data_IF_667396344843
#
_entry.id   IF_667396344843
#
_cell.length_a   1.000
_cell.length_b   1.000
_cell.length_c   1.000
_cell.angle_alpha   90.00
_cell.angle_beta   90.00
_cell.angle_gamma   90.00
#
_symmetry.space_group_name_H-M   'P 1'
#
loop_
_entity.id
_entity.type
_entity.pdbx_description
1 polymer ?
#
# COMPACT_ATOMS: atom_id res chain seq x y z
N UNK A 1 -11.61 11.28 2.34
CA UNK A 1 -12.64 10.92 3.27
C UNK A 1 -12.16 11.21 4.66
N UNK A 2 -13.19 12.46 5.36
CA UNK A 2 -12.71 12.24 6.76
C UNK A 2 -13.98 11.90 7.61
N UNK A 3 -13.81 12.60 8.86
CA UNK A 3 -15.04 12.09 10.13
C UNK A 3 -15.04 10.84 10.43
N UNK A 4 -15.17 11.04 12.22
CA UNK A 4 -15.28 9.73 12.78
C UNK A 4 -16.94 9.14 12.22
N UNK A 5 -16.74 7.45 11.86
CA UNK A 5 -17.92 6.76 11.95
C UNK A 5 -18.20 7.13 10.26
N UNK A 6 -17.09 8.08 9.48
CA UNK A 6 -17.34 8.11 7.91
C UNK A 6 -17.04 6.96 7.63
N UNK A 7 -17.92 6.22 6.69
CA UNK A 7 -17.26 5.08 5.41
C UNK A 7 -18.09 4.96 4.45
N UNK A 8 -16.96 4.10 3.66
CA UNK A 8 -17.06 4.61 2.25
C UNK A 8 -16.94 2.92 1.75
N UNK A 9 -17.65 2.30 1.61
CA UNK A 9 -17.89 0.79 1.32
C UNK A 9 -17.95 0.95 -0.27
N UNK A 10 -17.25 0.13 -0.92
CA UNK A 10 -17.19 -0.11 -2.13
C UNK A 10 -17.36 -1.51 -2.63
N UNK A 11 -17.39 -2.78 -3.21
CA UNK A 11 -17.88 -4.05 -3.30
C UNK A 11 -17.36 -4.47 -3.98
N UNK A 12 -16.47 -3.44 -4.91
CA UNK A 12 -15.16 -3.84 -6.29
C UNK A 12 -13.99 -2.90 -5.62
N UNK A 13 -13.63 -3.03 -6.91
CA UNK A 13 -12.18 -2.88 -7.21
C UNK A 13 -11.72 -1.16 -6.49
N UNK A 14 -11.39 -0.84 -5.68
CA UNK A 14 -10.43 0.46 -6.22
C UNK A 14 -9.61 1.17 -6.19
N UNK A 15 -9.77 2.04 -7.12
CA UNK A 15 -8.03 2.29 -8.04
C UNK A 15 -7.97 3.73 -7.79
N UNK A 16 -7.15 4.21 -7.30
CA UNK A 16 -6.18 5.57 -7.10
C UNK A 16 -5.17 5.40 -8.42
N UNK A 17 -6.12 5.74 -9.44
CA UNK A 17 -4.92 5.88 -10.69
C UNK A 17 -5.34 4.68 -11.61
N UNK A 18 -6.01 4.97 -12.20
CA UNK A 18 -6.62 3.55 -12.80
C UNK A 18 -5.42 3.57 -14.56
N UNK A 19 -5.53 4.20 -15.21
CA UNK A 19 -4.68 5.35 -16.28
C UNK A 19 -4.36 6.53 -16.45
N UNK A 20 -4.45 7.08 -14.98
CA UNK A 20 -3.93 8.63 -14.53
C UNK A 20 -3.28 8.22 -14.11
N UNK A 21 -2.39 9.39 -13.96
CA UNK A 21 -1.06 10.28 -13.15
C UNK A 21 -1.57 11.14 -11.45
N UNK A 22 -0.79 11.07 -11.08
CA UNK A 22 -0.97 12.23 -9.66
C UNK A 22 -2.57 12.68 -9.35
N UNK A 23 -3.26 11.13 -8.95
CA UNK A 23 -4.40 11.16 -8.12
C UNK A 23 -4.13 10.93 -6.61
N UNK A 24 -5.03 11.19 -5.96
CA UNK A 24 -4.83 10.71 -4.42
C UNK A 24 -5.99 10.25 -4.04
N UNK A 25 -5.96 9.81 -2.75
CA UNK A 25 -6.81 9.67 -1.58
C UNK A 25 -6.21 9.99 -0.23
N UNK A 26 -7.10 10.40 0.40
CA UNK A 26 -6.90 10.63 1.91
C UNK A 26 -7.78 10.27 3.07
N UNK A 27 -7.70 8.92 4.02
CA UNK A 27 -8.52 8.77 4.34
C UNK A 27 -7.97 9.00 6.19
N UNK A 28 -8.88 9.93 7.14
CA UNK A 28 -8.35 10.38 8.36
C UNK A 28 -9.39 10.87 9.02
N UNK A 29 -9.44 10.99 10.00
CA UNK A 29 -9.98 11.46 11.28
C UNK A 29 -10.82 10.22 11.88
N UNK A 30 -10.78 8.98 11.85
CA UNK A 30 -11.22 8.17 12.01
C UNK A 30 -12.30 7.45 10.89
N UNK A 31 -12.18 7.86 9.79
CA UNK A 31 -13.21 7.33 9.06
C UNK A 31 -12.01 6.19 8.25
N UNK A 32 -13.72 5.36 7.57
CA UNK A 32 -12.84 3.84 7.15
C UNK A 32 -13.43 3.73 5.64
N UNK A 33 -12.17 3.55 4.76
CA UNK A 33 -12.68 2.71 3.32
C UNK A 33 -12.53 1.31 3.27
N UNK A 34 -13.33 0.67 3.08
CA UNK A 34 -13.73 -0.72 2.70
C UNK A 34 -13.42 -1.25 1.21
N UNK A 35 -13.10 -2.01 0.12
CA UNK A 35 -13.16 -2.11 -0.97
C UNK A 35 -13.15 -3.98 -0.98
N UNK A 36 -13.01 -4.58 -2.39
CA UNK A 36 -12.73 -5.85 -2.25
C UNK A 36 -10.85 -6.17 -2.31
N UNK A 37 -10.44 -5.08 -3.88
CA UNK A 37 -10.05 -4.98 -3.92
C UNK A 37 -9.14 -3.59 -4.35
N UNK A 38 -7.20 -3.11 -3.74
CA UNK A 38 -7.18 -1.66 -4.14
C UNK A 38 -5.99 -1.59 -4.87
N UNK A 39 -5.85 -1.01 -5.81
CA UNK A 39 -4.92 -0.56 -6.94
C UNK A 39 -4.11 0.86 -6.67
N UNK A 40 -2.80 1.46 -6.18
CA UNK A 40 -2.86 2.38 -6.74
C UNK A 40 -1.60 2.12 -7.53
N UNK A 41 -1.97 3.00 -9.10
CA UNK A 41 -1.56 3.46 -10.03
C UNK A 41 -1.48 1.28 -10.65
N UNK A 42 -2.37 1.61 -11.29
CA UNK A 42 -3.17 -0.03 -12.10
C UNK A 42 -2.21 -0.12 -13.19
N UNK A 43 -2.43 0.80 -14.92
CA UNK A 43 -1.75 0.19 -15.94
C UNK A 43 -0.51 1.00 -15.81
N UNK A 44 0.25 1.03 -17.01
CA UNK A 44 1.60 0.88 -16.71
C UNK A 44 2.01 2.66 -16.77
N UNK A 45 1.17 3.39 -17.37
CA UNK A 45 1.02 4.68 -17.16
C UNK A 45 0.91 5.27 -16.28
N UNK A 46 0.11 4.65 -15.23
CA UNK A 46 -0.20 5.28 -13.90
C UNK A 46 0.24 5.26 -12.68
N UNK A 47 1.08 6.88 -13.11
CA UNK A 47 2.54 7.41 -12.32
C UNK A 47 2.25 7.95 -11.10
N UNK A 48 2.81 8.17 -10.18
CA UNK A 48 3.03 8.98 -8.99
C UNK A 48 1.32 9.11 -8.58
N UNK A 49 1.01 8.49 -8.08
CA UNK A 49 -0.58 8.28 -7.13
C UNK A 49 -0.45 7.92 -5.99
N UNK A 50 -1.33 8.46 -5.10
CA UNK A 50 -0.74 8.72 -3.71
C UNK A 50 -2.36 8.47 -2.77
N UNK A 51 -2.00 7.46 -1.86
CA UNK A 51 -2.66 7.29 -1.01
C UNK A 51 -2.21 7.37 0.56
N UNK A 52 -2.80 8.47 1.32
CA UNK A 52 -2.35 8.59 2.49
C UNK A 52 -3.59 8.17 3.39
N UNK A 53 -3.21 6.95 4.41
CA UNK A 53 -3.67 6.32 5.81
C UNK A 53 -3.29 7.33 7.52
N UNK A 54 -4.24 7.93 7.72
CA UNK A 54 -3.44 9.06 8.82
C UNK A 54 -4.45 9.04 10.11
N UNK A 55 -4.13 9.45 11.43
CA UNK A 55 -4.68 9.17 12.60
C UNK A 55 -5.92 8.39 13.23
N UNK A 56 -5.36 8.18 14.27
CA UNK A 56 -5.94 7.09 15.33
C UNK A 56 -7.70 6.77 14.86
N UNK A 57 -7.56 5.63 14.53
CA UNK A 57 -8.74 4.73 13.71
C UNK A 57 -9.26 5.25 12.24
N UNK A 58 -8.41 6.18 11.35
CA UNK A 58 -8.43 5.64 10.27
C UNK A 58 -8.11 4.26 9.63
N UNK A 59 -8.84 3.94 8.98
CA UNK A 59 -8.88 2.38 8.58
C UNK A 59 -9.03 1.98 6.76
N UNK A 60 -8.28 1.63 6.12
CA UNK A 60 -8.42 1.36 4.58
C UNK A 60 -8.16 -0.09 4.63
N UNK A 61 -9.58 -0.70 4.47
CA UNK A 61 -10.22 -2.61 4.52
C UNK A 61 -9.87 -3.44 2.87
N UNK A 62 -8.95 -3.96 2.45
CA UNK A 62 -9.13 -4.46 1.43
C UNK A 62 -9.48 -6.01 1.53
N UNK A 63 -10.41 -6.39 0.99
CA UNK A 63 -10.79 -7.93 1.71
C UNK A 63 -10.14 -8.97 0.53
N UNK A 64 -9.57 -8.64 -0.54
CA UNK A 64 -8.18 -9.27 -1.32
C UNK A 64 -7.36 -8.27 -1.54
N UNK A 65 -6.84 -8.18 -3.04
CA UNK A 65 -5.57 -7.57 -3.24
C UNK A 65 -5.44 -6.31 -2.84
N UNK A 66 -4.27 -5.89 -2.05
CA UNK A 66 -3.64 -4.31 -2.03
C UNK A 66 -2.31 -4.48 -3.14
N UNK A 67 -2.50 -3.67 -4.14
CA UNK A 67 -1.26 -3.59 -4.76
C UNK A 67 -0.89 -2.28 -5.10
N UNK A 68 0.41 -1.42 -4.40
CA UNK A 68 1.21 -0.01 -5.10
C UNK A 68 2.03 -0.19 -6.56
N UNK A 69 1.64 0.42 -6.94
CA UNK A 69 2.20 -0.38 -8.30
C UNK A 69 1.63 -1.47 -9.39
N UNK A 70 0.83 -1.70 -9.63
CA UNK A 70 0.30 -3.36 -10.27
C UNK A 70 1.00 -3.21 -11.78
N UNK A 71 1.16 -1.54 -12.70
CA UNK A 71 1.91 -1.54 -13.50
C UNK A 71 2.31 -0.24 -13.49
N UNK A 72 1.89 0.61 -12.66
CA UNK A 72 2.58 2.25 -12.61
C UNK A 72 3.79 1.99 -12.06
N UNK A 73 4.42 2.90 -11.78
CA UNK A 73 5.79 3.53 -11.37
C UNK A 73 5.19 4.76 -10.34
N UNK A 74 6.64 4.81 -9.65
CA UNK A 74 6.30 5.78 -8.16
C UNK A 74 5.23 6.69 -7.80
N UNK A 75 4.25 5.20 -6.84
CA UNK A 75 3.06 5.05 -6.70
C UNK A 75 3.19 5.51 -5.33
N UNK A 76 2.75 5.79 -3.82
CA UNK A 76 2.98 5.65 -2.47
C UNK A 76 1.92 5.47 -1.61
N UNK A 77 1.86 4.63 -1.04
CA UNK A 77 1.17 4.55 0.45
C UNK A 77 1.74 4.82 1.25
N UNK A 78 1.46 6.18 2.57
CA UNK A 78 1.62 5.76 3.93
C UNK A 78 0.47 5.67 4.30
N UNK A 79 1.07 5.10 5.72
CA UNK A 79 0.06 4.92 6.91
C UNK A 79 0.91 5.28 8.31
N UNK A 80 -0.18 6.10 9.15
CA UNK A 80 1.02 7.13 9.73
C UNK A 80 -0.16 7.01 11.11
N UNK A 81 0.75 7.98 12.19
CA UNK A 81 -0.34 8.37 13.22
C UNK A 81 -1.48 7.36 13.85
N UNK A 82 -0.97 6.11 13.76
CA UNK A 82 -2.12 5.45 14.85
C UNK A 82 -2.91 4.57 13.71
N UNK A 83 -3.03 4.87 12.43
CA UNK A 83 -3.73 4.65 11.31
C UNK A 83 -2.98 3.52 10.85
N UNK A 84 -4.60 2.38 10.53
CA UNK A 84 -4.08 0.86 9.86
C UNK A 84 -4.71 0.96 8.67
N UNK A 85 -3.70 0.04 7.74
CA UNK A 85 -4.41 -1.09 6.41
C UNK A 85 -4.38 -2.62 6.46
N UNK A 86 -5.37 -3.13 6.28
CA UNK A 86 -5.76 -4.21 6.16
C UNK A 86 -6.14 -4.78 4.47
N UNK A 87 -5.55 -5.91 4.28
CA UNK A 87 -5.82 -7.15 3.27
C UNK A 87 -5.11 -8.68 3.22
N UNK A 88 -5.61 -8.98 2.07
CA UNK A 88 -5.53 -10.44 1.92
C UNK A 88 -3.78 -10.77 1.13
N UNK A 89 -3.70 -10.06 0.44
CA UNK A 89 -2.13 -10.34 -0.15
C UNK A 89 -2.03 -8.60 -0.64
N UNK A 90 -0.22 -8.36 -0.57
CA UNK A 90 0.07 -7.36 -0.67
C UNK A 90 0.87 -7.46 -1.86
N UNK A 91 1.18 -6.34 -2.26
CA UNK A 91 2.33 -6.73 -3.94
C UNK A 91 2.85 -4.45 -3.74
N UNK A 92 4.10 -4.97 -3.83
CA UNK A 92 4.93 -3.48 -3.83
C UNK A 92 5.63 -3.62 -5.29
N UNK A 93 4.98 -3.31 -6.37
CA UNK A 93 5.59 -3.41 -7.86
C UNK A 93 5.24 -4.98 -8.15
N UNK A 94 4.02 -5.06 -8.42
CA UNK A 94 3.54 -6.33 -9.16
C UNK A 94 4.33 -6.67 -10.68
N UNK A 95 4.24 -5.80 -11.45
CA UNK A 95 4.51 -6.39 -13.21
C UNK A 95 5.77 -5.44 -13.15
N UNK A 96 7.02 -5.87 -14.13
CA UNK A 96 7.80 -5.23 -14.75
C UNK A 96 8.22 -3.97 -15.03
N UNK A 97 6.68 -3.33 -15.09
CA UNK A 97 7.32 -1.81 -15.32
C UNK A 97 7.09 -1.46 -14.19
N UNK A 98 6.35 -1.81 -13.40
CA UNK A 98 6.31 -1.17 -11.85
C UNK A 98 7.46 -0.72 -10.71
N UNK A 99 7.96 0.13 -11.39
CA UNK A 99 9.09 0.70 -10.76
C UNK A 99 9.32 1.72 -9.67
N UNK A 100 9.62 1.88 -8.36
CA UNK A 100 9.96 3.21 -7.51
C UNK A 100 8.60 3.04 -6.53
N UNK A 101 7.64 2.37 -6.68
CA UNK A 101 6.71 2.31 -5.97
C UNK A 101 7.24 2.15 -4.19
N UNK A 102 6.59 2.84 -3.54
CA UNK A 102 7.13 2.86 -2.05
C UNK A 102 5.72 2.84 -1.33
N UNK A 103 5.78 1.69 0.18
CA UNK A 103 5.17 1.84 1.39
C UNK A 103 5.64 2.29 2.46
N UNK A 104 5.36 3.37 3.06
CA UNK A 104 5.69 3.78 4.21
C UNK A 104 4.42 3.40 5.57
N UNK A 105 5.05 2.72 6.46
CA UNK A 105 4.42 2.39 7.68
C UNK A 105 5.41 3.17 8.76
N UNK A 106 4.82 4.18 9.29
CA UNK A 106 5.49 5.48 10.30
C UNK A 106 4.53 5.78 11.58
N UNK A 107 5.10 5.76 12.68
CA UNK A 107 4.74 6.28 13.71
C UNK A 107 3.91 5.35 14.63
N UNK A 108 4.16 5.35 16.13
CA UNK A 108 3.41 3.99 17.45
C UNK A 108 1.92 4.07 16.90
N UNK A 109 1.85 2.82 16.96
CA UNK A 109 0.22 2.24 16.60
C UNK A 109 0.21 1.96 14.99
N UNK A 110 0.59 2.65 14.30
CA UNK A 110 0.37 2.45 12.90
C UNK A 110 0.62 1.38 12.30
N UNK A 111 -0.23 0.49 11.45
CA UNK A 111 -0.04 -0.78 11.11
C UNK A 111 -1.03 -1.07 9.58
N UNK A 112 0.35 -1.93 9.26
CA UNK A 112 0.15 -2.85 7.75
C UNK A 112 -0.26 -4.17 8.04
N UNK A 113 -1.44 -4.77 8.08
CA UNK A 113 -1.73 -6.26 8.23
C UNK A 113 -2.22 -6.73 6.98
N UNK A 114 -1.57 -7.64 6.71
CA UNK A 114 -1.56 -8.19 5.53
C UNK A 114 -1.85 -9.82 5.45
N UNK A 115 -2.89 -10.72 5.34
CA UNK A 115 -3.42 -11.79 5.92
C UNK A 115 -2.93 -12.86 5.13
N UNK A 116 -1.81 -12.72 3.80
CA UNK A 116 -1.74 -13.73 3.01
C UNK A 116 0.22 -13.42 2.68
N UNK A 117 0.34 -13.16 1.64
CA UNK A 117 1.36 -13.18 1.10
C UNK A 117 1.82 -11.74 1.08
N UNK A 118 3.16 -11.31 1.06
CA UNK A 118 3.67 -9.79 0.84
C UNK A 118 5.04 -9.98 -0.43
N UNK A 119 4.41 -9.71 -1.05
CA UNK A 119 6.12 -9.46 -2.10
C UNK A 119 6.33 -8.24 -2.07
N UNK A 120 7.45 -7.61 -2.24
CA UNK A 120 8.54 -6.40 -2.37
C UNK A 120 9.02 -6.78 -3.94
N UNK A 121 8.60 -6.02 -4.61
CA UNK A 121 9.06 -6.40 -6.07
C UNK A 121 8.84 -7.81 -6.73
N UNK A 122 7.36 -8.18 -7.34
CA UNK A 122 7.46 -9.67 -7.90
C UNK A 122 8.15 -10.00 -9.27
N UNK A 123 8.09 -8.43 -9.91
CA UNK A 123 8.30 -8.22 -11.31
C UNK A 123 9.46 -7.02 -11.44
N UNK A 124 9.03 -5.94 -10.73
CA UNK A 124 9.39 -4.64 -10.46
C UNK A 124 10.70 -4.43 -9.71
N UNK A 125 11.45 -3.47 -10.33
CA UNK A 125 12.73 -3.08 -10.01
C UNK A 125 13.03 -1.91 -8.89
N UNK A 126 13.30 -1.09 -7.78
CA UNK A 126 13.71 -0.51 -7.29
C UNK A 126 12.33 0.05 -6.54
N UNK A 127 11.37 -0.98 -5.79
CA UNK A 127 10.55 -0.94 -4.73
C UNK A 127 10.95 -0.73 -3.44
N UNK A 128 9.92 0.08 -2.99
CA UNK A 128 10.31 -0.16 -1.09
C UNK A 128 9.43 -0.17 -0.34
N UNK A 129 9.62 -1.06 1.19
CA UNK A 129 8.95 -0.89 1.87
C UNK A 129 9.89 0.03 3.24
N UNK A 130 9.44 1.06 3.84
CA UNK A 130 9.91 1.32 5.25
C UNK A 130 8.92 1.68 6.24
N UNK A 131 9.68 0.79 7.63
CA UNK A 131 8.77 0.69 8.45
C UNK A 131 9.73 1.84 9.38
N UNK A 132 9.15 2.78 9.94
CA UNK A 132 10.15 3.61 11.19
C UNK A 132 9.15 4.21 12.51
N UNK A 133 9.53 4.74 13.67
CA UNK A 133 9.28 5.53 14.38
C UNK A 133 7.89 4.42 14.99
N UNK A 134 7.93 3.23 15.37
CA UNK A 134 6.93 2.22 16.24
C UNK A 134 5.93 1.80 15.32
N UNK A 135 6.07 2.30 13.72
CA UNK A 135 5.02 1.53 12.99
C UNK A 135 5.20 -0.05 12.66
N UNK A 136 4.71 -0.69 12.02
CA UNK A 136 4.42 -2.38 12.03
C UNK A 136 4.30 -3.11 10.76
N UNK A 137 4.25 -3.66 10.61
CA UNK A 137 4.13 -5.13 9.32
C UNK A 137 4.46 -6.09 9.82
N UNK A 138 2.96 -6.82 9.04
CA UNK A 138 2.76 -8.32 9.55
C UNK A 138 2.11 -9.21 8.30
N UNK A 139 2.56 -9.92 8.00
CA UNK A 139 1.80 -11.11 6.97
C UNK A 139 1.69 -12.46 7.67
N UNK A 140 1.04 -13.24 7.15
CA UNK A 140 0.76 -14.28 7.54
C UNK A 140 0.92 -15.72 6.83
N UNK A 141 1.31 -15.40 5.27
CA UNK A 141 2.46 -16.72 4.37
C UNK A 141 4.20 -15.76 4.72
N UNK A 142 4.46 -16.56 3.55
CA UNK A 142 5.65 -16.01 3.14
C UNK A 142 5.50 -14.85 2.50
N UNK A 143 7.00 -14.19 2.56
CA UNK A 143 7.26 -12.44 2.40
C UNK A 143 8.22 -12.64 1.25
N UNK A 144 8.73 -11.89 0.38
CA UNK A 144 9.45 -12.01 -0.88
C UNK A 144 10.00 -10.48 -1.22
N UNK A 145 11.37 -10.41 -1.34
CA UNK A 145 11.93 -9.41 -1.74
C UNK A 145 12.49 -9.89 -3.04
N UNK A 146 11.77 -8.96 -4.44
CA UNK A 146 12.48 -9.67 -5.64
C UNK A 146 12.61 -11.08 -6.06
N UNK A 147 11.69 -11.37 -7.20
CA UNK A 147 10.49 -12.31 -6.91
C UNK A 147 11.21 -12.95 -8.03
N UNK A 148 11.23 -12.34 -9.02
CA UNK A 148 11.27 -12.63 -10.76
C UNK A 148 12.83 -11.92 -10.79
N UNK A 149 13.52 -13.05 -11.81
CA UNK A 149 14.87 -12.84 -12.16
C UNK A 149 15.58 -11.23 -12.76
N UNK A 150 14.33 -10.37 -12.88
CA UNK A 150 14.37 -8.97 -13.35
C UNK A 150 14.48 -7.83 -12.50
N UNK A 151 13.43 -8.59 -11.17
CA UNK A 151 13.59 -7.64 -9.86
C UNK A 151 14.30 -7.54 -8.98
N UNK A 152 14.91 -6.09 -9.19
CA UNK A 152 16.29 -5.54 -8.86
C UNK A 152 16.01 -4.51 -8.20
N UNK A 153 17.39 -4.33 -7.05
CA UNK A 153 17.26 -3.20 -6.29
C UNK A 153 15.81 -2.96 -5.14
N UNK A 154 14.61 -3.99 -5.25
CA UNK A 154 13.84 -3.72 -3.86
C UNK A 154 14.51 -3.55 -2.79
N UNK A 155 13.67 -3.05 -1.77
CA UNK A 155 14.39 -2.98 -0.14
C UNK A 155 13.03 -3.15 0.69
N UNK A 156 13.49 -3.46 1.88
CA UNK A 156 12.63 -3.40 2.71
C UNK A 156 13.57 -2.62 3.99
N UNK A 157 12.95 -1.56 4.35
CA UNK A 157 13.84 -0.88 5.87
C UNK A 157 13.06 -0.48 6.96
N UNK A 158 13.94 -1.11 7.98
CA UNK A 158 13.29 -1.30 9.32
C UNK A 158 14.09 -0.37 10.02
N UNK A 159 13.51 0.45 10.50
CA UNK A 159 14.25 1.47 11.81
C UNK A 159 13.46 1.66 12.54
N UNK A 160 13.54 2.42 13.78
CA UNK A 160 13.21 3.04 15.04
C UNK A 160 13.91 2.78 16.00
N UNK A 161 13.28 3.25 17.25
CA UNK A 161 14.14 3.55 18.47
C UNK A 161 12.92 3.71 19.88
#
# INVERSE_FOLDING_TARGET
>A
MTGTNSAWTNTGALYVGYSGSSNSLVITNGASVKNSAGFIGYEANSSNNSVVVTGTGAAWTNTGILSVGYAGSSNSLVITNGARVVNSNGYIGYTNNSSNNIVTVTGVGSAWINNGELEIGQDGSGNSLVISDGGSVSNRSYSIIGYSTNSSNNSVLVTGT
#
